data_IF_936925653294
#
_entry.id   IF_936925653294
#
_cell.length_a   1.000
_cell.length_b   1.000
_cell.length_c   1.000
_cell.angle_alpha   90.00
_cell.angle_beta   90.00
_cell.angle_gamma   90.00
#
_symmetry.space_group_name_H-M   'P 1'
#
loop_
_entity.id
_entity.type
_entity.pdbx_description
1 polymer ?
#
# COMPACT_ATOMS: atom_id res chain seq x y z
N UNK A 1 25.42 -8.96 11.98
CA UNK A 1 25.68 -8.02 12.16
C UNK A 1 24.63 -7.51 13.20
N UNK A 2 24.92 -6.82 14.41
CA UNK A 2 23.88 -6.45 15.56
C UNK A 2 23.09 -5.54 14.63
N UNK A 3 21.61 -5.80 14.80
CA UNK A 3 20.55 -4.85 14.61
C UNK A 3 20.99 -2.82 15.55
N UNK A 4 20.16 -2.14 15.41
CA UNK A 4 20.37 -0.83 15.51
C UNK A 4 19.26 -1.03 16.72
N UNK A 5 19.17 -0.09 18.02
CA UNK A 5 18.34 -0.14 18.85
C UNK A 5 16.91 0.59 17.89
N UNK A 6 16.34 -0.47 18.45
CA UNK A 6 14.67 0.78 17.38
C UNK A 6 13.53 0.40 18.36
N UNK A 7 12.96 1.49 18.19
CA UNK A 7 11.61 1.62 18.56
C UNK A 7 10.34 1.23 17.61
N UNK A 8 9.62 1.01 18.30
CA UNK A 8 7.89 0.88 17.86
C UNK A 8 7.07 1.64 18.58
N UNK A 9 6.44 2.59 18.04
CA UNK A 9 5.13 3.79 18.93
C UNK A 9 3.85 3.44 17.67
N UNK A 10 2.87 2.61 18.68
CA UNK A 10 1.57 2.20 18.29
C UNK A 10 1.66 0.89 18.15
N UNK A 11 0.83 0.24 18.87
CA UNK A 11 0.69 -1.14 19.33
C UNK A 11 -0.90 -1.50 18.76
N UNK A 12 -1.38 -1.19 17.84
CA UNK A 12 -2.68 -1.75 16.42
C UNK A 12 -2.38 -2.41 16.01
N UNK A 13 -3.15 -3.31 15.59
CA UNK A 13 -3.22 -4.62 14.59
C UNK A 13 -1.61 -4.94 14.24
N UNK A 14 -1.33 -3.75 13.03
CA UNK A 14 -0.45 -3.62 12.32
C UNK A 14 0.91 -3.49 13.09
N UNK A 15 1.03 -2.90 14.50
CA UNK A 15 2.47 -1.99 15.24
C UNK A 15 2.50 -3.19 15.92
N UNK A 16 1.50 -4.03 16.19
CA UNK A 16 2.23 -5.26 17.17
C UNK A 16 2.42 -6.44 16.37
N UNK A 17 2.22 -6.62 15.04
CA UNK A 17 2.76 -7.92 14.07
C UNK A 17 4.62 -6.88 13.57
N UNK A 18 4.10 -5.72 13.42
CA UNK A 18 5.86 -4.78 13.01
C UNK A 18 6.64 -5.38 14.21
N UNK A 19 6.29 -5.22 15.62
CA UNK A 19 7.14 -5.38 16.66
C UNK A 19 7.62 -6.77 17.21
N UNK A 20 5.87 -7.56 16.51
CA UNK A 20 6.32 -8.81 17.08
C UNK A 20 7.58 -9.92 15.67
N UNK A 21 7.56 -9.18 14.77
CA UNK A 21 8.19 -9.82 13.13
C UNK A 21 9.71 -9.03 13.78
N UNK A 22 10.08 -7.69 14.53
CA UNK A 22 11.50 -6.95 14.63
C UNK A 22 11.85 -8.32 16.29
N UNK A 23 11.09 -8.23 17.48
CA UNK A 23 11.37 -9.03 18.11
C UNK A 23 11.92 -10.76 17.99
N UNK A 24 10.85 -11.25 17.16
CA UNK A 24 11.65 -12.41 16.17
C UNK A 24 12.87 -12.60 15.77
N UNK A 25 13.12 -11.72 15.13
CA UNK A 25 14.34 -11.49 14.26
C UNK A 25 15.38 -11.05 15.58
N UNK A 26 15.17 -10.50 17.17
CA UNK A 26 16.48 -10.46 17.77
C UNK A 26 16.60 -8.73 17.75
N UNK A 27 15.78 -8.60 17.15
CA UNK A 27 16.20 -6.54 17.03
C UNK A 27 16.14 -6.32 18.59
N UNK A 28 17.08 -5.50 19.17
CA UNK A 28 17.41 -4.94 20.37
C UNK A 28 15.91 -3.71 20.13
N UNK A 29 14.43 -3.89 20.79
CA UNK A 29 13.38 -3.89 20.31
C UNK A 29 12.98 -2.59 21.87
N UNK A 30 12.01 -1.67 22.10
CA UNK A 30 11.70 -0.82 22.72
C UNK A 30 10.04 -0.65 22.43
N UNK A 31 9.19 -0.83 23.07
CA UNK A 31 8.12 -0.89 22.58
C UNK A 31 7.23 0.44 23.41
N UNK A 32 6.01 1.64 22.72
CA UNK A 32 5.53 2.19 23.44
C UNK A 32 3.65 2.40 22.96
N UNK A 33 3.08 2.23 23.64
CA UNK A 33 1.36 2.70 22.99
C UNK A 33 0.56 3.34 24.13
N UNK A 34 0.24 4.57 23.76
CA UNK A 34 -0.93 4.94 24.49
C UNK A 34 -1.67 4.34 25.48
N UNK A 35 -2.55 3.24 25.34
CA UNK A 35 -2.61 2.17 26.27
C UNK A 35 -1.80 1.37 26.26
N UNK A 36 -1.43 0.85 27.90
CA UNK A 36 -0.18 0.25 27.98
C UNK A 36 -0.26 -0.61 27.95
N UNK A 37 -1.68 -1.37 28.21
CA UNK A 37 -1.86 -2.56 28.18
C UNK A 37 -1.73 -3.89 26.46
N UNK A 38 -1.65 -2.65 25.95
CA UNK A 38 -1.21 -3.44 24.36
C UNK A 38 0.34 -3.52 24.43
N UNK A 39 1.16 -3.20 25.30
CA UNK A 39 2.93 -3.67 25.29
C UNK A 39 2.98 -4.60 26.56
N UNK A 40 2.19 -5.04 26.83
CA UNK A 40 2.62 -5.98 28.25
C UNK A 40 2.63 -7.33 27.46
N UNK A 41 2.02 -7.35 26.26
CA UNK A 41 2.03 -8.19 25.18
C UNK A 41 3.63 -8.68 24.54
N UNK A 42 4.04 -7.87 24.72
CA UNK A 42 5.58 -8.08 24.51
C UNK A 42 6.44 -8.30 26.03
N UNK A 43 6.16 -8.19 26.83
CA UNK A 43 6.83 -8.79 28.33
C UNK A 43 7.93 -9.67 27.92
N UNK A 44 9.05 -9.34 28.41
CA UNK A 44 9.97 -10.79 28.27
C UNK A 44 10.86 -10.47 26.42
N UNK A 45 10.06 -9.88 25.67
CA UNK A 45 10.46 -9.78 24.35
C UNK A 45 11.21 -8.53 23.85
N UNK A 46 10.18 -7.34 24.49
CA UNK A 46 11.14 -6.04 24.23
C UNK A 46 10.86 -5.64 25.33
N UNK A 47 11.49 -4.42 25.39
CA UNK A 47 11.15 -3.36 26.71
C UNK A 47 10.53 -2.66 26.28
N UNK A 48 9.73 -2.62 27.81
CA UNK A 48 8.43 -1.77 27.40
C UNK A 48 8.86 -0.26 28.08
N UNK A 49 8.28 0.31 27.46
CA UNK A 49 8.10 1.95 27.95
C UNK A 49 7.15 2.55 28.57
N UNK A 50 7.49 3.11 29.32
CA UNK A 50 6.51 4.27 30.36
C UNK A 50 5.86 5.77 29.07
N UNK A 51 6.85 5.99 28.52
CA UNK A 51 6.32 6.84 27.54
C UNK A 51 6.84 7.46 26.30
N UNK A 52 6.64 7.69 25.10
CA UNK A 52 6.93 7.52 24.21
C UNK A 52 8.51 8.05 23.99
N UNK A 53 8.98 9.41 24.96
CA UNK A 53 10.09 10.07 24.75
C UNK A 53 11.30 8.79 25.62
N UNK A 54 10.76 8.11 26.58
CA UNK A 54 11.76 7.01 26.91
C UNK A 54 11.98 5.99 25.89
N UNK A 55 10.72 5.53 24.99
CA UNK A 55 10.77 4.45 23.83
C UNK A 55 12.08 4.88 22.61
N UNK A 56 11.46 6.30 22.61
CA UNK A 56 12.73 7.27 21.98
C UNK A 56 14.09 7.64 22.21
N UNK A 57 14.17 7.55 23.61
CA UNK A 57 15.65 8.01 24.08
C UNK A 57 16.79 7.33 23.59
N UNK A 58 17.25 5.92 23.58
CA UNK A 58 18.02 5.57 23.17
C UNK A 58 17.60 4.49 21.75
N UNK A 59 16.72 4.68 21.27
CA UNK A 59 16.78 3.89 19.68
C UNK A 59 17.46 4.96 18.91
N UNK A 60 17.83 4.29 17.19
CA UNK A 60 18.40 5.12 16.48
C UNK A 60 17.36 5.12 15.04
N UNK A 61 16.96 3.88 15.46
CA UNK A 61 15.71 3.65 14.25
C UNK A 61 13.97 3.68 15.14
N UNK A 62 12.91 4.25 14.96
CA UNK A 62 11.82 5.07 15.55
C UNK A 62 10.99 4.38 14.63
N UNK A 63 10.07 3.63 14.76
CA UNK A 63 9.30 3.52 13.85
C UNK A 63 7.55 3.19 14.15
N UNK A 64 6.76 4.26 12.89
CA UNK A 64 5.38 4.51 13.75
C UNK A 64 4.06 3.94 13.06
N UNK A 65 4.12 3.50 13.73
CA UNK A 65 2.66 2.24 13.04
C UNK A 65 0.64 3.04 13.99
N UNK A 66 0.71 4.56 13.55
CA UNK A 66 -0.56 4.82 14.22
C UNK A 66 -1.81 4.92 13.08
N UNK A 67 -2.95 5.80 14.09
CA UNK A 67 -4.14 5.64 12.78
C UNK A 67 -3.82 6.26 11.73
N UNK A 68 -3.19 7.30 11.94
CA UNK A 68 -2.91 8.88 10.79
C UNK A 68 -1.58 9.29 10.84
N UNK A 69 -1.18 10.12 10.09
CA UNK A 69 0.27 10.64 10.40
C UNK A 69 0.23 11.78 10.84
N UNK A 70 -1.02 12.56 11.19
CA UNK A 70 -1.60 13.51 12.54
C UNK A 70 -1.32 13.25 13.91
N UNK A 71 -2.10 11.84 14.17
CA UNK A 71 -1.42 11.28 15.02
C UNK A 71 0.35 11.05 15.67
N UNK A 72 0.78 10.21 14.43
CA UNK A 72 2.51 10.43 14.51
C UNK A 72 3.16 11.81 14.79
N UNK A 73 2.59 12.64 14.30
CA UNK A 73 2.93 14.50 14.63
C UNK A 73 2.86 14.42 16.23
N UNK A 74 1.67 14.51 16.50
CA UNK A 74 1.40 15.05 18.45
C UNK A 74 2.05 14.08 19.01
N UNK A 75 2.60 12.81 18.87
CA UNK A 75 3.16 11.68 19.84
C UNK A 75 4.31 12.91 19.55
N UNK A 76 4.83 12.51 18.26
CA UNK A 76 6.36 13.29 17.90
C UNK A 76 6.45 14.34 18.96
N UNK A 77 5.72 15.59 18.72
CA UNK A 77 5.73 17.04 19.39
C UNK A 77 6.17 16.77 20.74
N UNK A 78 5.39 15.99 21.57
CA UNK A 78 5.36 15.32 22.47
C UNK A 78 6.85 14.78 23.71
N UNK A 79 7.19 14.09 22.09
CA UNK A 79 8.51 13.16 22.72
C UNK A 79 9.68 14.37 22.21
N UNK A 80 9.31 15.12 21.20
CA UNK A 80 10.27 16.37 20.83
C UNK A 80 10.42 17.21 22.18
N UNK A 81 9.72 17.77 22.66
CA UNK A 81 9.53 18.43 23.92
C UNK A 81 10.26 17.96 25.25
N UNK A 82 10.48 16.80 25.37
CA UNK A 82 11.34 16.10 26.66
C UNK A 82 12.95 15.84 25.79
N UNK A 83 13.20 15.50 24.95
CA UNK A 83 14.46 14.49 24.20
C UNK A 83 14.84 15.40 22.82
N UNK A 84 16.23 15.00 22.56
CA UNK A 84 16.62 15.52 21.17
C UNK A 84 16.71 14.66 20.44
N UNK A 85 16.54 14.57 19.28
CA UNK A 85 15.93 13.84 18.49
C UNK A 85 16.96 13.56 17.29
N UNK A 86 17.86 14.75 17.52
CA UNK A 86 18.92 14.54 16.16
C UNK A 86 20.02 13.52 16.01
N UNK A 87 20.10 12.81 14.32
CA UNK A 87 20.57 11.90 13.79
C UNK A 87 19.84 10.72 13.92
N UNK A 88 18.80 10.45 14.68
CA UNK A 88 17.34 9.58 14.57
C UNK A 88 16.79 9.47 13.49
N UNK A 89 16.49 8.29 12.93
CA UNK A 89 16.37 8.15 11.79
C UNK A 89 14.62 7.38 12.25
N UNK A 90 13.45 7.94 11.42
CA UNK A 90 12.32 8.04 11.75
C UNK A 90 11.77 7.03 10.48
N UNK A 91 10.85 5.63 10.62
CA UNK A 91 10.16 5.49 9.66
C UNK A 91 8.98 5.51 9.74
N UNK A 92 8.29 5.72 8.74
CA UNK A 92 6.88 6.51 8.96
C UNK A 92 5.95 5.20 8.37
N UNK A 93 5.25 4.19 8.98
CA UNK A 93 4.51 2.71 8.34
C UNK A 93 3.19 3.08 8.55
N UNK A 94 2.95 4.23 9.33
CA UNK A 94 1.29 4.69 8.89
C UNK A 94 0.70 5.20 7.58
N UNK A 95 -0.49 4.49 6.84
CA UNK A 95 -1.03 4.94 5.48
C UNK A 95 -1.16 6.14 5.52
N UNK A 96 -1.61 7.05 4.55
CA UNK A 96 -2.10 8.07 4.34
C UNK A 96 -1.62 8.32 2.81
N UNK A 97 -1.43 9.78 2.35
CA UNK A 97 -1.19 10.66 1.32
C UNK A 97 -0.07 11.20 1.06
N UNK A 98 1.13 11.15 -0.19
CA UNK A 98 1.57 11.77 -0.29
C UNK A 98 1.91 13.30 0.07
N UNK A 99 1.08 13.82 0.49
CA UNK A 99 1.09 15.37 1.41
C UNK A 99 1.12 14.87 2.69
N UNK A 100 0.90 13.86 3.04
CA UNK A 100 1.23 13.73 4.45
C UNK A 100 2.68 13.25 4.90
N UNK A 101 3.19 12.66 4.04
CA UNK A 101 4.53 11.79 3.97
C UNK A 101 5.71 13.14 3.78
N UNK A 102 5.17 14.09 3.27
CA UNK A 102 5.85 15.40 3.29
C UNK A 102 5.77 16.63 3.97
N UNK A 103 4.66 16.42 4.91
CA UNK A 103 4.41 17.07 6.09
C UNK A 103 5.41 16.61 7.74
N UNK A 104 5.16 14.94 7.47
CA UNK A 104 5.92 14.87 8.20
C UNK A 104 7.79 15.01 8.24
N UNK A 105 7.76 14.34 6.86
CA UNK A 105 9.41 14.57 6.34
C UNK A 105 9.97 16.33 6.98
N UNK A 106 9.43 17.00 6.23
CA UNK A 106 9.42 18.67 7.35
C UNK A 106 9.55 18.69 8.36
N UNK A 107 8.54 17.67 9.16
CA UNK A 107 8.57 17.69 10.84
C UNK A 107 9.90 17.00 10.63
N UNK A 108 10.22 16.31 10.64
CA UNK A 108 11.44 15.32 11.03
C UNK A 108 12.75 16.30 10.92
N UNK A 109 13.11 17.05 9.47
CA UNK A 109 13.81 17.93 9.41
C UNK A 109 14.15 18.94 10.14
N UNK A 110 12.96 19.78 11.10
CA UNK A 110 12.60 20.73 11.84
C UNK A 110 13.73 20.19 13.30
N UNK A 111 13.56 18.93 13.70
CA UNK A 111 14.00 18.23 14.73
C UNK A 111 15.45 17.76 14.88
N UNK A 112 16.08 17.86 13.20
CA UNK A 112 17.29 17.58 12.98
C UNK A 112 17.13 15.51 12.79
N UNK A 113 15.70 15.25 12.32
CA UNK A 113 15.73 13.81 12.21
C UNK A 113 16.19 13.01 10.84
N UNK A 114 16.62 12.29 10.46
CA UNK A 114 16.25 11.35 8.83
C UNK A 114 14.63 10.82 8.73
N UNK A 115 14.37 11.10 7.71
CA UNK A 115 13.00 10.00 7.53
C UNK A 115 13.00 9.46 6.42
N UNK A 116 12.08 8.24 6.36
CA UNK A 116 11.85 7.64 5.33
C UNK A 116 10.12 7.31 5.72
N UNK A 117 9.78 7.57 4.30
CA UNK A 117 8.56 7.13 4.34
C UNK A 117 8.46 5.58 3.70
N UNK A 118 7.34 4.77 4.52
CA UNK A 118 7.02 3.79 4.06
C UNK A 118 5.75 3.10 3.69
N UNK A 119 5.45 2.16 3.00
CA UNK A 119 4.36 1.92 2.87
C UNK A 119 4.41 -0.01 3.29
N UNK A 120 3.21 -0.45 3.76
CA UNK A 120 3.13 -1.70 4.04
C UNK A 120 1.66 -2.70 3.13
N UNK A 121 1.87 -3.15 2.36
CA UNK A 121 0.85 -4.14 1.89
C UNK A 121 0.98 -5.19 1.95
N UNK A 122 0.53 -5.89 3.12
CA UNK A 122 0.02 -6.97 3.78
C UNK A 122 -0.97 -6.46 5.50
N UNK A 123 -1.30 -7.59 5.20
CA UNK A 123 -2.26 -8.11 6.72
C UNK A 123 -1.28 -8.34 7.37
N UNK A 124 -2.05 -7.81 8.59
CA UNK A 124 -0.72 -8.26 10.09
C UNK A 124 -0.33 -9.59 10.21
N UNK A 125 -1.24 -10.74 9.92
CA UNK A 125 -0.93 -11.79 10.03
C UNK A 125 0.65 -12.45 8.93
N UNK A 126 0.49 -11.35 8.10
CA UNK A 126 1.74 -11.43 7.08
C UNK A 126 2.71 -11.24 7.04
N UNK A 127 2.73 -9.97 8.14
CA UNK A 127 4.64 -9.25 8.42
C UNK A 127 5.25 -10.13 9.05
N UNK A 128 6.63 -10.07 8.13
CA UNK A 128 7.34 -10.99 8.46
C UNK A 128 7.71 -11.95 7.53
N UNK A 129 6.42 -12.25 7.07
CA UNK A 129 6.87 -13.23 5.69
C UNK A 129 7.34 -12.80 4.80
N UNK A 130 7.38 -13.88 3.73
CA UNK A 130 7.78 -13.93 2.17
C UNK A 130 6.82 -13.04 1.02
N UNK A 131 5.33 -13.05 1.89
CA UNK A 131 4.23 -12.40 1.49
C UNK A 131 4.01 -10.61 1.51
N UNK A 132 4.72 -10.49 2.44
CA UNK A 132 5.00 -8.99 3.14
C UNK A 132 5.43 -8.00 1.99
N UNK A 133 5.27 -7.27 1.40
CA UNK A 133 5.83 -6.03 0.27
C UNK A 133 5.63 -4.94 1.29
N UNK A 134 6.82 -4.32 1.47
CA UNK A 134 7.27 -3.17 1.79
C UNK A 134 7.83 -1.86 0.37
N UNK A 135 7.48 -0.60 0.71
CA UNK A 135 8.05 -0.18 0.35
C UNK A 135 8.69 1.22 0.90
N UNK A 136 9.64 1.66 0.15
CA UNK A 136 10.69 2.91 1.53
C UNK A 136 10.87 3.88 0.63
N UNK A 137 10.93 5.01 0.58
CA UNK A 137 11.11 6.18 0.03
C UNK A 137 11.86 7.39 0.85
N UNK A 138 13.00 8.10 0.59
CA UNK A 138 13.73 9.55 1.41
C UNK A 138 15.18 9.11 1.28
N UNK A 139 15.86 9.12 2.53
CA UNK A 139 17.08 9.19 2.23
C UNK A 139 17.37 7.39 2.42
N UNK A 140 18.48 7.35 0.97
CA UNK A 140 18.87 6.46 0.33
C UNK A 140 19.93 5.88 1.68
N UNK A 141 21.03 6.33 2.16
CA UNK A 141 21.95 5.92 2.69
C UNK A 141 21.32 5.30 4.21
N UNK A 142 19.67 6.06 4.62
CA UNK A 142 19.48 5.79 5.60
C UNK A 142 18.73 4.50 5.46
N UNK A 143 17.96 4.18 4.39
CA UNK A 143 17.62 3.07 3.98
C UNK A 143 18.80 1.86 3.92
N UNK A 144 19.75 2.24 3.28
CA UNK A 144 20.50 1.26 3.32
C UNK A 144 21.03 0.70 4.80
N UNK A 145 21.68 2.13 5.74
CA UNK A 145 21.64 1.84 6.90
C UNK A 145 21.42 0.47 7.90
N UNK A 146 19.77 0.62 7.31
CA UNK A 146 18.58 0.07 8.38
C UNK A 146 18.28 -1.25 7.76
N UNK A 147 18.48 -1.33 6.35
CA UNK A 147 18.20 -2.64 5.19
C UNK A 147 17.93 -3.54 6.48
N UNK A 148 19.05 -4.43 7.14
CA UNK A 148 19.03 -5.50 7.71
C UNK A 148 17.60 -5.47 8.61
N UNK A 149 17.46 -4.64 9.09
CA UNK A 149 16.68 -4.72 10.28
C UNK A 149 15.21 -4.25 9.60
N UNK A 150 15.17 -3.33 8.55
CA UNK A 150 13.86 -3.30 7.42
C UNK A 150 13.04 -4.53 6.87
N UNK A 151 14.63 -5.61 6.49
CA UNK A 151 14.08 -6.38 5.77
C UNK A 151 13.52 -7.55 7.00
N UNK A 152 13.53 -7.61 7.92
CA UNK A 152 13.09 -8.17 9.11
C UNK A 152 11.56 -8.48 9.04
N UNK A 153 11.01 -7.32 8.51
CA UNK A 153 9.45 -6.61 8.05
C UNK A 153 8.33 -7.39 7.31
N UNK A 154 9.32 -8.06 6.15
CA UNK A 154 8.82 -8.67 5.09
C UNK A 154 9.64 -9.23 4.03
N UNK A 155 9.13 -10.04 3.61
CA UNK A 155 9.94 -10.57 2.55
C UNK A 155 10.35 -9.80 1.16
N UNK A 156 9.69 -8.74 1.04
CA UNK A 156 10.28 -8.10 -0.27
C UNK A 156 10.36 -6.60 0.85
N UNK A 157 11.48 -6.40 0.55
CA UNK A 157 11.62 -4.67 1.42
C UNK A 157 12.42 -3.66 0.13
N UNK A 158 11.73 -2.63 -0.92
CA UNK A 158 12.27 -2.15 -1.68
C UNK A 158 12.16 -0.49 -1.98
N UNK A 159 13.58 0.07 -1.85
CA UNK A 159 13.66 1.29 -2.09
C UNK A 159 13.10 1.97 -3.23
N UNK A 160 11.97 2.43 -2.93
CA UNK A 160 11.22 3.36 -4.51
C UNK A 160 11.74 4.85 -4.72
N UNK A 161 12.80 5.39 -4.10
CA UNK A 161 13.48 6.27 -4.88
C UNK A 161 13.63 7.71 -3.53
N UNK A 162 14.15 8.67 -3.72
CA UNK A 162 14.43 9.67 -2.49
C UNK A 162 13.26 10.56 -2.42
N UNK A 163 12.39 10.58 -3.78
CA UNK A 163 11.18 11.75 -3.64
C UNK A 163 10.33 11.41 -2.41
N UNK A 164 10.03 12.50 -1.39
CA UNK A 164 9.35 11.67 -0.40
C UNK A 164 8.28 12.12 -0.83
N UNK A 165 7.10 11.04 -0.45
CA UNK A 165 5.75 10.53 -0.57
C UNK A 165 5.63 9.52 -2.27
N UNK A 166 7.02 9.29 -2.52
CA UNK A 166 6.80 7.68 -3.61
C UNK A 166 6.39 6.84 -3.18
N UNK A 167 6.35 6.63 -2.17
CA UNK A 167 5.87 5.01 -1.27
C UNK A 167 4.62 5.41 -1.04
N UNK A 168 3.96 6.31 -0.09
CA UNK A 168 2.60 6.47 0.06
C UNK A 168 2.05 6.80 -1.46
N UNK A 169 2.61 7.00 -2.38
CA UNK A 169 1.76 6.87 -4.16
C UNK A 169 2.06 5.92 -4.60
N UNK A 170 2.46 4.43 -4.33
CA UNK A 170 2.57 3.83 -4.83
C UNK A 170 1.65 2.58 -3.65
N UNK A 171 1.65 3.00 -2.47
CA UNK A 171 0.59 2.45 -1.68
C UNK A 171 -0.63 2.86 -2.44
N UNK A 172 -1.14 3.54 -2.26
CA UNK A 172 -1.97 4.22 -2.80
C UNK A 172 -2.77 3.61 -4.09
N UNK A 173 -2.09 3.75 -5.17
CA UNK A 173 -1.99 3.08 -6.39
C UNK A 173 -2.26 1.83 -6.42
N UNK A 174 -1.46 0.95 -5.68
CA UNK A 174 -1.30 -0.51 -4.82
C UNK A 174 -2.93 -0.76 -4.64
N UNK A 175 -3.24 0.00 -3.55
CA UNK A 175 -4.69 -0.30 -2.90
C UNK A 175 -5.66 -0.21 -3.80
N UNK A 176 -5.89 0.89 -4.77
CA UNK A 176 -6.62 1.36 -5.53
C UNK A 176 -6.93 0.17 -6.58
N UNK A 177 -5.84 -0.54 -6.84
CA UNK A 177 -5.68 -2.00 -8.03
C UNK A 177 -6.67 -2.42 -7.07
N UNK A 178 -6.16 -3.28 -5.93
CA UNK A 178 -6.32 -4.32 -4.97
C UNK A 178 -8.01 -4.08 -4.48
N UNK A 179 -8.75 -2.44 -4.29
CA UNK A 179 -10.35 -2.58 -4.09
C UNK A 179 -11.19 -2.72 -5.34
N UNK A 180 -10.22 -2.51 -6.71
CA UNK A 180 -11.00 -2.75 -8.01
C UNK A 180 -11.58 -3.48 -8.01
N UNK A 181 -10.38 -4.36 -8.02
CA UNK A 181 -9.99 -5.96 -8.19
C UNK A 181 -11.18 -6.41 -7.36
N UNK A 182 -11.08 -6.68 -6.31
CA UNK A 182 -11.69 -6.78 -4.90
C UNK A 182 -14.00 -6.68 -5.27
N UNK A 183 -13.57 -5.23 -5.92
CA UNK A 183 -15.30 -4.84 -6.06
C UNK A 183 -15.77 -5.79 -7.50
N UNK A 184 -14.91 -5.67 -8.39
CA UNK A 184 -15.36 -6.42 -9.83
C UNK A 184 -15.43 -7.76 -9.25
N UNK A 185 -14.56 -8.42 -8.87
CA UNK A 185 -14.82 -10.21 -8.16
C UNK A 185 -16.10 -10.32 -7.30
N UNK A 186 -16.35 -8.90 -6.21
CA UNK A 186 -17.74 -9.50 -5.76
C UNK A 186 -18.92 -9.02 -6.38
N UNK A 187 -18.56 -8.41 -7.39
CA UNK A 187 -19.99 -7.65 -8.40
C UNK A 187 -19.94 -8.92 -9.29
N UNK A 188 -18.81 -9.91 -9.90
CA UNK A 188 -19.01 -10.79 -10.63
C UNK A 188 -19.67 -12.07 -9.72
N UNK A 189 -19.62 -12.20 -8.60
CA UNK A 189 -20.51 -12.89 -7.77
C UNK A 189 -21.75 -12.70 -7.76
N UNK A 190 -22.20 -11.59 -7.36
CA UNK A 190 -24.02 -11.36 -7.30
C UNK A 190 -24.83 -11.48 -8.36
N UNK A 191 -23.55 -11.21 -10.17
CA UNK A 191 -24.49 -11.77 -11.21
C UNK A 191 -24.19 -13.37 -11.21
N UNK A 192 -23.59 -14.02 -10.89
CA UNK A 192 -23.18 -15.48 -10.69
C UNK A 192 -24.64 -16.05 -9.93
N UNK A 193 -24.92 -15.35 -8.62
CA UNK A 193 -25.81 -15.83 -7.49
C UNK A 193 -27.52 -15.47 -8.41
N UNK A 194 -27.63 -14.36 -8.96
CA UNK A 194 -28.26 -13.92 -9.67
C UNK A 194 -29.41 -15.07 -10.79
N UNK A 195 -28.15 -15.78 -11.18
CA UNK A 195 -28.02 -16.77 -12.19
C UNK A 195 -28.36 -18.07 -12.07
N UNK A 196 -28.21 -18.36 -10.69
CA UNK A 196 -28.58 -19.83 -9.73
C UNK A 196 -27.18 -20.49 -10.23
N UNK A 197 -25.67 -19.66 -10.30
CA UNK A 197 -24.50 -20.56 -10.70
C UNK A 197 -23.74 -20.54 -9.12
N UNK A 198 -23.34 -21.41 -8.97
CA UNK A 198 -22.84 -22.06 -7.76
C UNK A 198 -21.88 -21.00 -7.62
N UNK A 199 -21.57 -20.01 -6.79
CA UNK A 199 -20.35 -19.25 -6.15
C UNK A 199 -18.70 -20.04 -5.71
N UNK A 200 -19.14 -21.31 -5.56
CA UNK A 200 -17.80 -22.29 -5.64
C UNK A 200 -17.07 -22.14 -6.71
N UNK A 201 -17.92 -22.50 -7.91
CA UNK A 201 -17.28 -22.62 -9.40
C UNK A 201 -17.01 -21.15 -9.95
N UNK A 202 -17.33 -20.11 -9.70
CA UNK A 202 -17.09 -18.72 -9.75
C UNK A 202 -15.87 -18.34 -8.90
N UNK A 203 -16.18 -18.55 -7.75
CA UNK A 203 -14.61 -18.02 -6.95
C UNK A 203 -13.18 -19.27 -7.74
N UNK A 204 -13.39 -20.41 -8.26
CA UNK A 204 -12.19 -21.77 -9.02
C UNK A 204 -12.04 -20.76 -9.72
N UNK A 205 -12.66 -20.05 -10.90
CA UNK A 205 -12.44 -19.71 -11.64
C UNK A 205 -12.16 -18.20 -11.81
N UNK A 206 -12.17 -17.52 -11.18
CA UNK A 206 -11.37 -16.61 -10.84
C UNK A 206 -10.23 -17.00 -10.25
N UNK A 207 -9.68 -17.70 -9.64
CA UNK A 207 -8.46 -18.23 -9.28
C UNK A 207 -7.57 -18.50 -10.41
N UNK A 208 -8.16 -18.83 -11.44
CA UNK A 208 -7.52 -19.77 -12.65
C UNK A 208 -6.94 -18.62 -13.65
N UNK A 209 -8.21 -17.82 -13.79
CA UNK A 209 -7.71 -16.19 -14.70
C UNK A 209 -6.81 -15.62 -13.73
N UNK A 210 -6.67 -15.03 -12.68
CA UNK A 210 -5.86 -13.95 -11.95
C UNK A 210 -4.77 -14.01 -13.10
N UNK A 211 -3.37 -14.93 -13.46
CA UNK A 211 -2.36 -15.08 -13.95
C UNK A 211 -2.59 -13.83 -15.03
N UNK A 212 -3.78 -13.70 -16.17
CA UNK A 212 -3.89 -13.19 -17.13
C UNK A 212 -4.11 -11.33 -16.42
N UNK A 213 -4.48 -11.03 -15.22
CA UNK A 213 -4.12 -9.67 -15.10
C UNK A 213 -2.93 -9.35 -14.76
N UNK A 214 -2.38 -10.21 -14.51
CA UNK A 214 -0.29 -10.01 -13.98
C UNK A 214 0.08 -9.87 -15.96
N UNK A 215 -0.13 -11.03 -16.28
CA UNK A 215 0.13 -10.56 -18.19
C UNK A 215 -0.12 -9.56 -18.80
N UNK A 216 -1.38 -9.33 -18.15
CA UNK A 216 -2.10 -7.84 -18.92
C UNK A 216 -1.47 -6.44 -18.48
N UNK A 217 -0.56 -6.80 -16.88
CA UNK A 217 0.56 -5.86 -16.43
C UNK A 217 1.42 -5.75 -17.22
N UNK A 218 1.93 -6.81 -17.71
CA UNK A 218 3.56 -6.39 -18.57
C UNK A 218 2.94 -5.87 -19.36
N UNK A 219 2.06 -6.53 -20.60
CA UNK A 219 2.08 -5.70 -21.66
C UNK A 219 1.50 -4.07 -21.68
N UNK A 220 1.08 -4.08 -20.99
CA UNK A 220 -0.13 -2.10 -20.77
C UNK A 220 1.69 -1.82 -20.04
N UNK A 221 2.16 -1.89 -19.16
CA UNK A 221 3.85 -1.42 -19.43
C UNK A 221 4.34 -0.77 -20.43
N UNK A 222 4.25 -2.03 -21.09
CA UNK A 222 5.15 -2.24 -22.44
C UNK A 222 4.93 -1.19 -23.40
N UNK A 223 3.36 -0.79 -23.95
CA UNK A 223 2.76 0.22 -24.28
C UNK A 223 2.76 1.16 -23.75
N UNK A 224 2.50 1.47 -22.50
CA UNK A 224 2.59 2.42 -21.52
C UNK A 224 4.30 3.16 -22.10
N UNK A 225 5.59 2.73 -22.04
CA UNK A 225 6.86 3.14 -21.57
C UNK A 225 7.25 3.44 -23.69
N UNK A 226 6.05 3.02 -24.37
CA UNK A 226 6.54 3.32 -25.76
C UNK A 226 5.72 4.37 -26.86
N UNK A 227 4.48 4.71 -25.87
CA UNK A 227 3.37 5.10 -25.89
C UNK A 227 3.27 4.57 -27.11
N UNK A 228 2.81 3.04 -27.46
CA UNK A 228 2.25 2.61 -29.12
C UNK A 228 1.51 1.61 -28.42
N UNK A 229 -0.09 1.64 -28.97
CA UNK A 229 -1.03 1.24 -28.02
C UNK A 229 -1.45 -0.32 -29.48
N UNK A 230 -1.01 -0.31 -30.36
CA UNK A 230 -1.60 -1.09 -31.46
C UNK A 230 -0.88 -2.48 -31.10
N UNK A 231 -2.09 -3.44 -31.25
CA UNK A 231 -1.67 -4.63 -31.42
C UNK A 231 -2.39 -5.51 -31.96
N UNK A 232 -2.30 -6.97 -31.55
CA UNK A 232 -3.01 -7.68 -32.24
C UNK A 232 -4.26 -8.77 -31.12
N UNK A 233 -4.26 -8.25 -30.07
CA UNK A 233 -5.40 -9.19 -29.14
C UNK A 233 -6.83 -8.93 -29.34
N UNK A 234 -6.49 -7.44 -29.04
CA UNK A 234 -8.09 -7.10 -28.58
C UNK A 234 -8.40 -6.00 -29.36
N UNK A 235 -9.10 -5.40 -29.93
CA UNK A 235 -9.49 -4.09 -29.86
C UNK A 235 -10.33 -3.51 -28.81
N UNK A 236 -10.39 -2.02 -28.26
CA UNK A 236 -11.42 -1.57 -27.18
C UNK A 236 -12.58 -1.71 -27.67
N UNK A 237 -13.17 -1.81 -29.50
CA UNK A 237 -14.19 -1.95 -29.34
C UNK A 237 -14.93 -2.74 -29.33
N UNK A 238 -13.60 -4.08 -29.29
CA UNK A 238 -14.77 -5.06 -28.93
C UNK A 238 -14.74 -5.59 -27.28
N UNK A 239 -13.98 -4.87 -26.67
CA UNK A 239 -14.53 -5.02 -25.10
C UNK A 239 -15.24 -3.99 -25.00
N UNK A 240 -15.58 -3.14 -25.27
CA UNK A 240 -17.29 -2.58 -25.37
C UNK A 240 -18.13 -3.24 -25.62
N UNK A 241 -18.28 -4.46 -26.51
CA UNK A 241 -19.18 -5.18 -27.08
C UNK A 241 -19.24 -6.00 -25.70
N UNK A 242 -18.06 -6.83 -24.86
CA UNK A 242 -18.35 -7.32 -23.83
C UNK A 242 -19.08 -6.92 -22.40
N UNK A 243 -18.71 -5.29 -22.20
CA UNK A 243 -18.98 -4.43 -21.35
C UNK A 243 -20.26 -4.62 -21.10
N UNK A 244 -21.08 -4.60 -22.69
CA UNK A 244 -22.81 -4.17 -22.53
C UNK A 244 -23.27 -5.26 -22.38
N UNK A 245 -23.06 -6.99 -22.16
CA UNK A 245 -23.16 -7.99 -21.88
C UNK A 245 -23.16 -7.71 -20.64
N UNK A 246 -22.09 -7.39 -19.70
CA UNK A 246 -22.14 -7.13 -18.30
C UNK A 246 -23.52 -6.45 -17.83
N UNK A 247 -23.62 -5.01 -18.18
CA UNK A 247 -24.44 -3.93 -18.18
C UNK A 247 -26.01 -4.74 -18.45
N UNK A 248 -26.08 -5.29 -19.63
CA UNK A 248 -27.44 -6.09 -19.61
C UNK A 248 -27.54 -7.09 -18.83
N UNK A 249 -26.47 -7.66 -18.47
CA UNK A 249 -26.95 -8.92 -16.99
C UNK A 249 -26.89 -8.05 -16.06
N UNK A 250 -26.53 -7.66 -15.68
CA UNK A 250 -26.64 -6.44 -14.39
C UNK A 250 -28.19 -5.74 -14.42
N UNK A 251 -28.74 -5.52 -15.42
CA UNK A 251 -29.83 -4.52 -15.64
C UNK A 251 -30.83 -5.73 -15.39
N UNK A 252 -30.81 -6.42 -16.04
CA UNK A 252 -31.90 -7.35 -16.31
C UNK A 252 -31.99 -8.55 -15.65
N UNK A 253 -31.21 -8.86 -14.35
CA UNK A 253 -30.83 -9.41 -12.80
C UNK A 253 -31.17 -8.35 -11.79
N UNK A 254 -31.49 -7.00 -11.43
CA UNK A 254 -31.61 -5.84 -10.80
C UNK A 254 -30.40 -6.10 -9.84
N UNK A 255 -28.92 -6.48 -10.38
CA UNK A 255 -27.87 -6.31 -10.03
C UNK A 255 -26.96 -4.41 -10.11
N UNK A 256 -26.81 -4.09 -9.24
CA UNK A 256 -26.08 -2.57 -9.17
C UNK A 256 -25.10 -2.30 -10.58
N UNK A 257 -25.24 -1.73 -11.71
CA UNK A 257 -24.68 -1.17 -12.24
C UNK A 257 -23.97 -0.16 -12.47
N UNK A 258 -23.30 0.64 -11.17
CA UNK A 258 -22.51 1.53 -10.91
C UNK A 258 -21.16 0.80 -11.71
N UNK A 259 -20.66 -0.70 -11.26
CA UNK A 259 -19.38 -0.58 -12.01
C UNK A 259 -19.14 -0.77 -13.39
N UNK A 260 -19.91 -1.46 -13.96
CA UNK A 260 -20.00 -1.95 -15.14
C UNK A 260 -20.40 -0.32 -15.98
N UNK A 261 -21.40 0.57 -15.30
CA UNK A 261 -21.11 1.62 -16.04
C UNK A 261 -20.20 2.67 -16.05
N UNK A 262 -19.38 2.37 -15.05
CA UNK A 262 -18.03 3.37 -14.56
C UNK A 262 -17.24 2.84 -15.92
N UNK A 263 -17.15 1.39 -15.93
CA UNK A 263 -16.07 1.00 -16.90
C UNK A 263 -16.77 1.10 -17.99
N UNK A 264 -17.83 0.85 -18.86
CA UNK A 264 -18.08 1.63 -19.85
C UNK A 264 -18.01 2.98 -20.46
N UNK A 265 -17.88 4.41 -19.64
CA UNK A 265 -17.41 4.97 -19.66
C UNK A 265 -16.28 5.65 -19.89
N UNK A 266 -15.40 5.00 -19.11
CA UNK A 266 -14.09 5.32 -19.25
C UNK A 266 -13.49 4.39 -20.77
N UNK A 267 -14.22 3.68 -21.06
CA UNK A 267 -13.24 3.09 -22.43
C UNK A 267 -14.57 3.25 -23.37
N UNK A 268 -15.07 4.15 -23.10
CA UNK A 268 -16.11 5.18 -24.89
C UNK A 268 -15.28 6.23 -24.30
N UNK A 269 -14.98 7.03 -23.37
CA UNK A 269 -13.87 8.02 -23.56
C UNK A 269 -12.96 7.46 -24.52
N UNK A 270 -12.05 6.60 -23.97
CA UNK A 270 -11.12 6.45 -25.19
C UNK A 270 -11.06 6.13 -26.22
N UNK A 271 -12.50 5.37 -26.71
CA UNK A 271 -12.72 5.30 -28.05
C UNK A 271 -13.42 6.67 -28.71
N UNK A 272 -13.71 7.64 -28.64
CA UNK A 272 -13.94 9.03 -28.56
C UNK A 272 -12.39 9.90 -29.07
N UNK A 273 -11.50 9.68 -28.16
CA UNK A 273 -10.53 9.85 -28.48
C UNK A 273 -9.64 9.15 -29.33
N UNK A 274 -10.20 8.65 -30.48
CA UNK A 274 -9.72 7.69 -31.56
C UNK A 274 -8.59 6.35 -31.20
N UNK A 275 -8.97 5.88 -29.74
CA UNK A 275 -8.12 4.93 -29.39
C UNK A 275 -8.86 3.25 -29.56
N UNK A 276 -9.89 3.38 -30.88
CA UNK A 276 -11.20 2.66 -30.82
C UNK A 276 -10.22 0.84 -31.10
N UNK A 277 -9.40 1.34 -32.26
CA UNK A 277 -9.04 0.19 -32.94
C UNK A 277 -7.38 -0.14 -32.07
N UNK A 278 -7.41 0.15 -30.64
CA UNK A 278 -6.15 -0.22 -30.24
C UNK A 278 -6.67 -1.07 -28.97
N UNK A 279 -4.93 -1.69 -28.60
CA UNK A 279 -5.22 -2.39 -27.21
C UNK A 279 -5.82 -1.72 -25.83
N UNK A 280 -6.42 -2.59 -25.07
CA UNK A 280 -7.23 -2.34 -23.31
C UNK A 280 -5.72 -1.36 -22.78
N UNK A 281 -4.67 -1.41 -22.92
CA UNK A 281 -3.84 -0.32 -22.25
C UNK A 281 -4.02 1.05 -22.96
N UNK A 282 -4.84 1.42 -23.84
CA UNK A 282 -4.93 2.82 -24.63
C UNK A 282 -5.44 3.59 -23.39
N UNK A 283 -6.47 2.97 -22.32
CA UNK A 283 -7.10 3.37 -21.25
C UNK A 283 -6.16 4.83 -20.83
N UNK A 284 -5.34 4.14 -20.82
CA UNK A 284 -4.74 4.90 -20.11
C UNK A 284 -4.75 6.64 -19.86
N UNK A 285 -4.34 6.79 -21.68
CA UNK A 285 -4.25 7.90 -21.90
C UNK A 285 -5.26 8.87 -21.47
N UNK A 286 -6.47 8.25 -21.50
CA UNK A 286 -7.49 9.25 -21.09
C UNK A 286 -7.89 9.52 -19.35
N UNK A 287 -6.87 8.57 -19.01
CA UNK A 287 -7.01 8.12 -17.38
C UNK A 287 -6.09 9.32 -16.89
N UNK A 288 -4.63 9.51 -17.62
CA UNK A 288 -3.78 10.49 -17.03
C UNK A 288 -3.89 11.73 -17.30
N UNK A 289 -4.72 11.98 -18.35
CA UNK A 289 -5.37 13.73 -18.84
C UNK A 289 -6.65 14.21 -18.03
N UNK A 290 -6.45 14.86 -16.65
CA UNK A 290 -7.78 15.43 -16.21
C UNK A 290 -8.08 15.97 -17.11
N UNK A 291 -9.75 16.10 -17.59
CA UNK A 291 -10.39 16.80 -18.78
C UNK A 291 -10.12 18.48 -17.81
N UNK A 292 -9.72 19.21 -18.48
CA UNK A 292 -10.10 20.79 -18.15
C UNK A 292 -11.60 21.07 -19.01
#
# INVERSE_FOLDING_TARGET
MSHPATTVIGLGRMGSALAGALAEAGVPLTVWNRNPARAYAFEGRARLARSAAEACANAELVVLSLSDYSAGIEVMDDVAEQIELVDKTLVQLTSGAPADARTMDAWAGMHGMHYLDAAIVAYPNAVGSAQAVLFYAGDEQRFERFRPTLATLGGVSQFVGEAIGAAATLDCAVLEYYYGATLAMLHGAALCESESLPLSLYFQTVKSVAPLLSATADTARTMIDREIYSGVDCALSTHITALRHIQRLSHDNEVDTRLPDTLMAAYKKAVAAGYGDEEIAAVFEVLRKSSD
#
